data_IF_292676055033
#
_entry.id   IF_292676055033
#
_cell.length_a   1.000
_cell.length_b   1.000
_cell.length_c   1.000
_cell.angle_alpha   90.00
_cell.angle_beta   90.00
_cell.angle_gamma   90.00
#
_symmetry.space_group_name_H-M   'P 1'
#
loop_
_entity.id
_entity.type
_entity.pdbx_description
1 polymer ?
#
# COMPACT_ATOMS: atom_id res chain seq x y z
N UNK A 1 30.33 -72.41 -37.98
CA UNK A 1 29.78 -71.90 -38.21
C UNK A 1 29.95 -70.73 -38.80
N UNK A 2 30.94 -69.75 -40.03
CA UNK A 2 30.47 -68.45 -40.43
C UNK A 2 30.17 -67.43 -39.27
N UNK A 3 30.64 -66.47 -39.74
CA UNK A 3 31.98 -65.93 -40.41
C UNK A 3 31.97 -64.36 -39.84
N UNK A 4 32.74 -63.18 -40.33
CA UNK A 4 34.00 -62.72 -40.95
C UNK A 4 34.85 -61.72 -40.16
N UNK A 5 36.02 -61.69 -40.52
CA UNK A 5 36.61 -60.48 -41.29
C UNK A 5 36.05 -59.07 -40.74
N UNK A 6 36.69 -57.86 -40.56
CA UNK A 6 37.97 -57.41 -40.93
C UNK A 6 38.61 -55.90 -40.51
N UNK A 7 39.37 -55.63 -40.05
CA UNK A 7 40.59 -54.95 -40.31
C UNK A 7 39.88 -53.05 -40.46
N UNK A 8 40.55 -52.45 -39.43
CA UNK A 8 41.57 -51.06 -39.39
C UNK A 8 40.58 -49.86 -39.99
N UNK A 9 41.13 -48.73 -38.91
CA UNK A 9 42.64 -48.23 -39.10
C UNK A 9 42.77 -47.61 -37.36
N UNK A 10 44.11 -47.24 -37.35
CA UNK A 10 44.55 -45.74 -36.50
C UNK A 10 44.24 -44.38 -37.28
N UNK A 11 44.31 -43.22 -36.82
CA UNK A 11 45.78 -42.29 -36.31
C UNK A 11 45.16 -40.88 -35.78
N UNK A 12 46.12 -40.41 -34.54
CA UNK A 12 46.33 -39.28 -34.28
C UNK A 12 47.71 -38.45 -35.25
N UNK A 13 47.67 -37.10 -34.79
CA UNK A 13 46.96 -35.97 -34.31
C UNK A 13 46.95 -34.80 -34.53
N UNK A 14 45.99 -33.45 -34.21
CA UNK A 14 46.50 -32.40 -34.70
C UNK A 14 46.31 -31.28 -33.93
N UNK A 15 47.58 -30.31 -33.41
CA UNK A 15 47.25 -29.00 -32.69
C UNK A 15 47.07 -28.19 -33.79
N UNK A 16 46.19 -27.16 -33.25
CA UNK A 16 46.61 -25.31 -34.00
C UNK A 16 45.49 -24.36 -32.87
N UNK A 17 46.84 -23.54 -32.21
CA UNK A 17 46.34 -22.26 -31.76
C UNK A 17 45.98 -21.41 -32.57
N UNK A 18 44.89 -20.63 -32.41
CA UNK A 18 44.29 -19.65 -33.01
C UNK A 18 44.63 -18.30 -32.18
N UNK A 19 45.12 -17.40 -32.15
CA UNK A 19 45.06 -15.98 -31.14
C UNK A 19 43.69 -14.78 -31.18
N UNK A 20 43.30 -14.38 -29.75
CA UNK A 20 42.69 -13.17 -29.72
C UNK A 20 42.91 -11.86 -30.30
N UNK A 21 41.89 -11.28 -30.88
CA UNK A 21 42.26 -10.06 -31.60
C UNK A 21 41.63 -8.32 -29.99
N UNK A 22 42.49 -8.01 -29.54
CA UNK A 22 42.69 -6.94 -29.14
C UNK A 22 41.94 -6.08 -30.11
N UNK A 23 41.16 -4.85 -29.59
CA UNK A 23 40.93 -3.41 -30.25
C UNK A 23 40.12 -2.80 -29.21
N UNK A 24 40.07 -1.65 -28.51
CA UNK A 24 40.11 -0.12 -28.40
C UNK A 24 39.67 0.58 -28.48
N UNK A 25 39.34 1.56 -27.29
CA UNK A 25 38.25 2.67 -26.84
C UNK A 25 38.08 3.73 -27.71
N UNK A 26 36.87 4.59 -27.89
CA UNK A 26 36.84 5.64 -28.55
C UNK A 26 36.64 6.62 -27.73
N UNK A 27 37.54 7.61 -28.05
CA UNK A 27 37.35 8.65 -27.26
C UNK A 27 36.86 9.84 -26.76
N UNK A 28 36.88 10.69 -25.22
CA UNK A 28 36.25 11.40 -25.16
C UNK A 28 36.04 12.76 -25.96
N UNK A 29 34.80 13.29 -25.73
CA UNK A 29 34.65 14.86 -27.02
C UNK A 29 33.74 15.90 -25.59
N UNK A 30 34.79 16.87 -25.50
CA UNK A 30 34.83 18.10 -25.35
C UNK A 30 33.16 18.82 -25.44
N UNK A 31 33.03 19.12 -23.62
CA UNK A 31 32.56 20.96 -23.32
C UNK A 31 32.04 21.37 -25.03
N UNK A 32 30.14 21.99 -24.48
CA UNK A 32 29.73 22.78 -25.87
C UNK A 32 29.79 24.07 -24.36
N UNK A 33 29.20 25.61 -25.23
CA UNK A 33 29.10 26.80 -23.76
C UNK A 33 27.59 26.37 -24.41
N UNK A 34 27.36 27.42 -23.24
CA UNK A 34 26.01 27.95 -22.91
C UNK A 34 26.24 29.53 -23.20
N UNK A 35 25.68 30.51 -24.34
CA UNK A 35 25.74 31.75 -24.50
C UNK A 35 24.41 31.87 -23.79
N UNK A 36 24.66 33.45 -22.98
CA UNK A 36 24.16 34.28 -22.29
C UNK A 36 22.86 35.00 -23.33
N UNK A 37 21.96 35.07 -22.93
CA UNK A 37 21.30 36.47 -22.02
C UNK A 37 20.00 37.57 -22.88
N UNK A 38 19.43 38.31 -22.73
CA UNK A 38 18.55 38.52 -21.74
C UNK A 38 17.20 39.07 -21.64
N UNK A 39 16.62 39.62 -20.77
CA UNK A 39 15.75 40.78 -20.54
C UNK A 39 14.13 40.39 -19.90
N UNK A 40 14.08 41.28 -18.55
CA UNK A 40 12.81 41.49 -18.36
C UNK A 40 11.90 43.10 -18.66
N UNK A 41 10.68 43.28 -18.86
CA UNK A 41 10.30 43.64 -18.10
C UNK A 41 8.58 43.43 -16.90
N UNK A 42 8.16 43.90 -16.56
CA UNK A 42 8.26 45.60 -15.89
C UNK A 42 7.04 45.33 -14.78
N UNK A 43 6.87 46.47 -14.03
CA UNK A 43 5.86 46.61 -13.37
C UNK A 43 4.67 47.95 -13.58
N UNK A 44 3.65 47.50 -13.24
CA UNK A 44 2.45 48.02 -13.01
C UNK A 44 1.25 47.29 -12.11
N UNK A 45 0.74 47.70 -11.14
CA UNK A 45 0.46 49.25 -10.35
C UNK A 45 -1.16 49.55 -10.65
N UNK A 46 -2.18 49.46 -9.72
CA UNK A 46 -3.47 50.05 -9.22
C UNK A 46 -4.76 49.36 -10.41
N UNK A 47 -5.81 49.08 -10.35
CA UNK A 47 -6.59 49.84 -9.38
C UNK A 47 -7.86 49.02 -8.85
N UNK A 48 -8.41 49.41 -7.70
CA UNK A 48 -9.77 49.33 -7.29
C UNK A 48 -10.86 50.47 -8.43
N UNK A 49 -12.08 49.44 -8.09
CA UNK A 49 -13.32 50.47 -7.97
C UNK A 49 -14.66 50.47 -6.83
N UNK A 50 -14.12 51.12 -5.79
CA UNK A 50 -14.97 51.33 -4.84
C UNK A 50 -16.46 52.25 -5.66
N UNK A 51 -17.91 51.76 -5.44
CA UNK A 51 -18.96 52.75 -4.83
C UNK A 51 -20.28 52.02 -4.00
N UNK A 52 -20.37 53.08 -2.69
CA UNK A 52 -21.96 52.98 -2.49
C UNK A 52 -22.79 52.00 -2.16
N UNK A 53 -23.36 51.70 -1.02
CA UNK A 53 -23.97 52.52 -0.26
C UNK A 53 -25.24 52.39 -0.51
N UNK A 54 -26.80 52.21 0.10
CA UNK A 54 -27.68 52.58 0.27
C UNK A 54 -28.61 51.62 1.49
N UNK A 55 -28.79 52.11 2.37
CA UNK A 55 -29.92 51.48 3.53
C UNK A 55 -31.24 52.79 2.75
N UNK A 56 -32.29 52.53 3.23
CA UNK A 56 -33.12 52.46 4.07
C UNK A 56 -34.47 51.45 4.54
N UNK A 57 -35.09 51.39 5.42
CA UNK A 57 -35.70 51.96 6.61
C UNK A 57 -36.15 51.41 7.32
N UNK A 58 -35.76 51.89 8.28
CA UNK A 58 -36.19 51.57 10.22
C UNK A 58 -37.88 52.07 10.39
N UNK A 59 -38.79 51.16 10.93
CA UNK A 59 -39.98 51.73 11.24
C UNK A 59 -40.37 51.63 12.66
N UNK A 60 -41.00 51.71 13.24
CA UNK A 60 -41.14 51.80 14.58
C UNK A 60 -42.87 51.08 14.40
N UNK A 61 -42.78 50.04 15.47
CA UNK A 61 -44.29 49.29 15.79
C UNK A 61 -43.82 49.59 16.89
N UNK A 62 -44.45 49.91 18.29
CA UNK A 62 -44.64 49.19 19.96
C UNK A 62 -45.78 48.60 19.62
N UNK A 63 -45.80 47.44 20.40
CA UNK A 63 -46.53 46.11 20.59
C UNK A 63 -46.75 45.75 22.15
N UNK A 64 -47.57 45.91 23.03
CA UNK A 64 -46.89 45.26 24.32
C UNK A 64 -48.02 43.78 24.43
N UNK A 65 -47.12 42.95 24.66
CA UNK A 65 -47.45 41.52 25.46
C UNK A 65 -46.34 40.63 25.95
N UNK A 66 -46.94 40.94 27.11
CA UNK A 66 -46.61 39.61 28.00
C UNK A 66 -45.34 38.84 28.27
N UNK A 67 -44.92 38.53 29.61
CA UNK A 67 -44.47 37.42 29.40
C UNK A 67 -45.08 35.95 29.74
N UNK A 68 -44.06 35.23 29.30
CA UNK A 68 -44.10 34.19 29.25
C UNK A 68 -42.58 33.61 29.36
N UNK A 69 -41.72 32.82 30.60
CA UNK A 69 -41.02 32.18 31.23
C UNK A 69 -40.90 31.24 30.62
N UNK A 70 -40.34 30.84 29.11
CA UNK A 70 -40.12 29.43 28.38
C UNK A 70 -38.56 28.86 29.10
N UNK A 71 -38.51 28.46 30.58
CA UNK A 71 -36.96 27.99 30.50
C UNK A 71 -36.73 26.26 29.99
N UNK A 72 -36.26 26.81 28.31
CA UNK A 72 -36.16 25.89 27.33
C UNK A 72 -35.01 25.19 28.09
N UNK A 73 -35.29 23.80 29.17
CA UNK A 73 -33.90 22.88 28.91
C UNK A 73 -33.21 22.48 28.16
N UNK A 74 -32.36 22.90 27.60
CA UNK A 74 -31.04 22.21 26.62
C UNK A 74 -30.59 21.21 27.47
N UNK A 75 -31.23 20.00 26.63
CA UNK A 75 -30.96 18.82 27.55
C UNK A 75 -29.81 18.52 26.78
N UNK A 76 -28.72 18.58 27.16
CA UNK A 76 -27.28 18.29 26.45
C UNK A 76 -27.43 16.96 26.47
N UNK A 77 -26.94 16.15 24.97
CA UNK A 77 -27.65 14.66 24.82
C UNK A 77 -26.49 14.48 25.21
N UNK A 78 -26.45 12.94 26.07
CA UNK A 78 -26.14 12.33 27.75
C UNK A 78 -24.42 11.95 27.06
N UNK A 79 -23.62 13.08 27.58
CA UNK A 79 -22.08 13.28 27.35
C UNK A 79 -21.72 11.87 28.27
N UNK A 80 -22.53 10.61 28.41
CA UNK A 80 -22.38 9.27 29.09
C UNK A 80 -21.38 8.42 28.30
N UNK A 81 -20.56 8.05 29.57
CA UNK A 81 -19.73 6.50 29.49
C UNK A 81 -20.79 5.42 28.70
N UNK A 82 -21.72 5.66 29.51
CA UNK A 82 -22.94 4.10 28.91
C UNK A 82 -22.64 4.19 27.15
N UNK A 83 -22.71 5.03 26.65
CA UNK A 83 -23.15 5.63 25.45
C UNK A 83 -21.25 5.13 24.33
N UNK A 84 -20.77 5.35 24.99
CA UNK A 84 -19.45 5.09 24.75
C UNK A 84 -19.13 3.56 24.49
N UNK A 85 -19.25 3.20 25.88
CA UNK A 85 -19.02 1.04 26.54
C UNK A 85 -19.96 0.24 25.31
N UNK A 86 -21.14 1.26 25.03
CA UNK A 86 -22.03 0.64 24.12
C UNK A 86 -22.16 0.42 22.34
N UNK A 87 -20.55 1.36 22.15
CA UNK A 87 -19.86 0.96 21.03
C UNK A 87 -18.83 0.53 20.79
N UNK A 88 -18.49 0.45 22.11
CA UNK A 88 -16.75 -0.02 22.21
C UNK A 88 -17.30 -1.99 21.91
N UNK A 89 -18.15 -2.25 22.85
CA UNK A 89 -18.54 -3.36 22.83
C UNK A 89 -18.98 -3.81 21.22
N UNK A 90 -19.97 -3.21 20.82
CA UNK A 90 -20.09 -3.25 19.47
C UNK A 90 -19.00 -3.64 17.98
N UNK A 91 -17.75 -2.67 18.58
CA UNK A 91 -16.91 -3.02 17.59
C UNK A 91 -15.96 -4.33 17.83
N UNK A 92 -15.53 -4.35 19.32
CA UNK A 92 -14.99 -5.46 19.85
C UNK A 92 -16.04 -6.99 19.39
N UNK A 93 -16.97 -7.13 19.61
CA UNK A 93 -17.98 -8.46 18.93
C UNK A 93 -18.23 -7.92 17.18
N UNK A 94 -18.03 -6.69 16.59
CA UNK A 94 -17.27 -7.08 15.10
C UNK A 94 -16.53 -7.87 14.90
N UNK A 95 -14.79 -7.22 16.00
CA UNK A 95 -13.90 -7.54 15.55
C UNK A 95 -13.69 -9.15 16.04
N UNK A 96 -14.15 -9.47 16.88
CA UNK A 96 -14.78 -10.81 17.61
C UNK A 96 -15.21 -11.95 16.27
N UNK A 97 -16.20 -11.47 15.65
CA UNK A 97 -16.74 -11.62 14.64
C UNK A 97 -16.15 -12.19 13.52
N UNK A 98 -15.14 -11.00 12.91
CA UNK A 98 -14.34 -11.37 11.93
C UNK A 98 -13.28 -11.91 11.95
N UNK A 99 -12.60 -12.48 13.47
CA UNK A 99 -11.68 -13.38 13.51
C UNK A 99 -12.13 -14.44 13.47
N UNK A 100 -13.57 -14.56 13.64
CA UNK A 100 -14.41 -16.12 13.85
C UNK A 100 -14.49 -17.03 12.69
N UNK A 101 -14.69 -15.67 11.36
CA UNK A 101 -15.17 -15.97 9.80
C UNK A 101 -13.40 -16.40 9.39
N UNK A 102 -12.56 -15.20 9.69
CA UNK A 102 -11.71 -15.91 9.62
C UNK A 102 -10.89 -17.11 9.77
N UNK A 103 -10.89 -17.50 11.21
CA UNK A 103 -10.55 -18.70 11.34
C UNK A 103 -11.59 -20.27 10.72
N UNK A 104 -12.75 -19.32 10.67
CA UNK A 104 -13.13 -20.44 9.71
C UNK A 104 -13.35 -20.78 8.08
N UNK A 105 -12.51 -19.90 7.48
CA UNK A 105 -12.22 -19.33 6.39
C UNK A 105 -10.89 -20.80 6.22
N UNK A 106 -9.64 -20.39 7.28
CA UNK A 106 -8.64 -20.54 7.80
C UNK A 106 -8.65 -22.61 7.86
N UNK A 107 -9.78 -23.17 8.32
CA UNK A 107 -10.12 -24.52 8.51
C UNK A 107 -10.83 -24.73 7.49
N UNK A 108 -11.56 -23.86 6.52
CA UNK A 108 -11.61 -24.57 5.46
C UNK A 108 -10.60 -24.92 4.32
N UNK A 109 -9.93 -24.36 4.44
CA UNK A 109 -8.77 -24.13 3.73
C UNK A 109 -7.51 -25.26 4.01
N UNK A 110 -7.82 -26.32 5.28
CA UNK A 110 -6.96 -26.75 6.39
C UNK A 110 -5.43 -26.14 6.53
N UNK A 111 -5.77 -24.78 6.71
CA UNK A 111 -4.24 -23.98 7.57
C UNK A 111 -4.28 -24.24 8.83
N UNK A 112 -3.05 -23.71 9.08
CA UNK A 112 -2.91 -23.32 10.72
C UNK A 112 -3.80 -22.16 11.21
N UNK A 113 -4.25 -22.12 12.53
CA UNK A 113 -5.07 -21.06 13.19
C UNK A 113 -4.09 -20.06 13.30
N UNK A 114 -4.79 -18.41 12.92
CA UNK A 114 -3.97 -17.63 12.81
C UNK A 114 -2.17 -17.35 11.76
N UNK A 115 -2.80 -18.13 10.77
CA UNK A 115 -1.70 -18.27 9.44
C UNK A 115 -2.43 -16.96 8.50
N UNK A 116 -3.35 -16.15 8.94
CA UNK A 116 -3.90 -14.89 8.06
C UNK A 116 -3.90 -13.65 8.90
N UNK A 117 -3.02 -13.09 8.98
CA UNK A 117 -3.55 -11.67 9.21
C UNK A 117 -4.42 -11.05 9.03
N UNK A 118 -5.11 -9.90 10.16
CA UNK A 118 -6.16 -8.67 9.64
C UNK A 118 -5.27 -7.87 9.15
N UNK A 119 -5.59 -6.89 8.71
CA UNK A 119 -5.11 -5.46 8.52
C UNK A 119 -6.52 -4.64 8.29
N UNK A 120 -6.98 -4.17 9.12
CA UNK A 120 -7.69 -2.66 9.30
C UNK A 120 -7.96 -1.74 8.80
N UNK A 121 -8.59 -1.50 8.08
CA UNK A 121 -8.36 -0.14 6.60
C UNK A 121 -8.99 0.61 7.23
N UNK A 122 -8.75 2.07 7.79
CA UNK A 122 -9.37 2.58 8.35
C UNK A 122 -9.32 3.96 7.72
N UNK A 123 -9.40 4.29 6.26
CA UNK A 123 -9.77 4.83 5.55
C UNK A 123 -10.59 5.68 5.70
N UNK A 124 -11.31 6.55 6.39
CA UNK A 124 -12.10 7.87 6.63
C UNK A 124 -12.57 7.48 7.79
N UNK A 125 -12.11 6.62 8.89
CA UNK A 125 -12.60 6.24 10.02
C UNK A 125 -11.72 7.15 11.13
N UNK A 126 -12.35 7.74 11.56
CA UNK A 126 -11.89 8.87 12.82
C UNK A 126 -10.65 8.09 13.81
N UNK A 127 -10.34 8.64 14.57
CA UNK A 127 -9.25 8.18 15.24
C UNK A 127 -9.67 7.52 16.36
N UNK A 128 -10.50 7.97 17.21
CA UNK A 128 -11.66 7.58 18.10
C UNK A 128 -12.08 5.83 18.26
N UNK A 129 -12.72 5.52 16.58
CA UNK A 129 -12.96 4.25 16.22
C UNK A 129 -11.87 3.31 16.10
N UNK A 130 -10.73 4.01 15.80
CA UNK A 130 -9.17 3.47 15.70
C UNK A 130 -8.51 3.11 17.04
N UNK A 131 -8.90 4.08 18.32
CA UNK A 131 -8.50 3.61 19.31
C UNK A 131 -9.11 2.82 20.28
N UNK A 132 -10.62 2.70 19.70
CA UNK A 132 -11.92 1.24 20.03
C UNK A 132 -11.29 0.10 19.54
N UNK A 133 -10.98 0.00 18.60
CA UNK A 133 -10.12 -1.28 17.88
C UNK A 133 -8.96 -1.45 18.52
N UNK A 134 -8.38 -0.86 19.08
CA UNK A 134 -6.45 -0.88 19.64
C UNK A 134 -7.19 -1.27 20.74
N UNK A 135 -8.04 -0.97 21.35
CA UNK A 135 -8.89 -1.77 22.74
C UNK A 135 -9.35 -3.08 22.83
N UNK A 136 -9.71 -3.38 21.67
CA UNK A 136 -10.17 -4.64 21.70
C UNK A 136 -9.22 -5.32 20.84
N UNK A 137 -7.99 -5.54 20.60
CA UNK A 137 -6.76 -5.73 20.31
C UNK A 137 -6.22 -5.90 19.41
N UNK A 138 -7.05 -5.32 18.28
CA UNK A 138 -6.48 -4.97 16.92
C UNK A 138 -4.60 -4.13 16.82
N UNK A 139 -4.16 -4.30 16.23
CA UNK A 139 -2.51 -3.90 16.37
C UNK A 139 -1.97 -3.54 14.68
N UNK A 140 -2.72 -3.44 13.86
CA UNK A 140 -2.55 -3.50 12.31
C UNK A 140 -3.69 -2.83 11.59
N UNK A 141 -3.31 -1.65 11.38
CA UNK A 141 -4.06 -0.59 10.81
C UNK A 141 -3.42 -0.40 9.11
N UNK A 142 -4.08 -0.61 8.30
CA UNK A 142 -3.91 0.20 6.37
C UNK A 142 -4.43 1.47 6.52
N UNK A 143 -3.84 2.40 6.47
CA UNK A 143 -4.26 3.81 5.02
C UNK A 143 -4.13 3.92 3.88
N UNK A 144 -5.07 5.00 3.12
CA UNK A 144 -4.82 4.46 2.06
C UNK A 144 -3.80 6.25 1.39
N UNK A 145 -4.04 7.35 2.10
CA UNK A 145 -3.34 8.49 2.37
C UNK A 145 -2.85 9.12 3.46
N UNK A 146 -1.06 9.34 3.05
CA UNK A 146 -0.31 10.05 3.31
C UNK A 146 -0.48 10.83 4.65
N UNK A 147 -1.90 11.60 4.44
CA UNK A 147 -2.30 12.77 5.10
C UNK A 147 -3.38 12.09 6.13
N UNK A 148 -3.75 11.60 6.13
CA UNK A 148 -4.80 10.77 7.19
C UNK A 148 -4.19 9.63 8.54
N UNK A 149 -2.87 8.85 7.32
CA UNK A 149 -2.09 8.51 8.34
C UNK A 149 -1.44 9.33 8.90
N UNK A 150 -0.61 9.98 9.14
CA UNK A 150 0.02 11.30 9.71
C UNK A 150 -0.95 11.65 10.71
N UNK A 151 -2.18 12.59 10.29
CA UNK A 151 -3.07 12.70 10.90
C UNK A 151 -3.59 11.90 12.21
N UNK A 152 -3.91 10.70 11.67
CA UNK A 152 -4.44 9.50 12.89
C UNK A 152 -3.49 9.05 13.62
N UNK A 153 -2.41 8.90 12.79
CA UNK A 153 -1.02 7.98 13.56
C UNK A 153 -0.53 9.22 14.80
N UNK A 154 -0.90 10.26 14.94
CA UNK A 154 -0.61 11.24 16.00
C UNK A 154 -1.72 10.92 16.94
N UNK A 155 -2.81 11.47 16.24
CA UNK A 155 -4.25 11.00 17.18
C UNK A 155 -4.39 9.76 17.94
N UNK A 156 -4.22 9.03 17.75
CA UNK A 156 -4.17 7.60 18.51
C UNK A 156 -3.09 7.74 19.69
N UNK A 157 -1.51 7.93 18.88
CA UNK A 157 -0.90 8.15 19.68
C UNK A 157 -0.89 9.24 21.19
N UNK A 158 -1.79 9.86 20.93
CA UNK A 158 -2.22 11.01 21.89
C UNK A 158 -3.27 9.88 22.66
N UNK A 159 -4.51 9.19 22.18
CA UNK A 159 -5.70 8.69 22.63
C UNK A 159 -5.03 7.63 23.48
N UNK A 160 -4.22 6.88 23.02
CA UNK A 160 -3.49 5.37 23.38
C UNK A 160 -1.87 5.40 23.57
N UNK A 161 -1.83 6.44 24.64
CA UNK A 161 -0.29 6.20 24.48
C UNK A 161 0.54 5.23 25.38
N UNK A 162 1.92 4.52 24.85
CA UNK A 162 2.55 3.70 25.08
C UNK A 162 1.98 2.58 24.32
N UNK A 163 0.78 2.37 23.32
CA UNK A 163 0.30 1.14 22.78
C UNK A 163 1.24 1.14 21.58
N UNK A 164 1.44 0.10 20.80
CA UNK A 164 2.76 -0.28 20.36
C UNK A 164 1.62 -0.68 18.62
N UNK A 165 1.43 0.28 17.53
CA UNK A 165 0.94 -0.36 16.36
C UNK A 165 1.07 0.02 15.08
N UNK A 166 1.12 -1.09 13.89
CA UNK A 166 1.32 -0.99 13.02
C UNK A 166 0.73 -0.01 11.62
N UNK A 167 1.63 0.94 11.36
CA UNK A 167 0.50 1.46 9.79
C UNK A 167 1.24 1.19 8.42
N UNK A 168 0.28 0.33 7.75
CA UNK A 168 0.56 0.02 6.39
C UNK A 168 0.04 1.42 5.54
N UNK A 169 0.75 2.24 4.55
CA UNK A 169 0.16 2.36 3.49
C UNK A 169 -0.40 1.62 2.21
N UNK A 170 -1.58 1.54 2.46
CA UNK A 170 -1.93 0.57 0.79
C UNK A 170 -2.66 1.37 0.17
N UNK A 171 -2.64 2.47 0.12
CA UNK A 171 -2.60 3.56 -1.23
C UNK A 171 -1.89 3.93 -1.89
N UNK A 172 -2.14 4.32 -3.77
CA UNK A 172 -0.88 4.89 -4.43
C UNK A 172 -0.22 5.79 -3.63
N UNK A 173 1.13 5.72 -3.98
CA UNK A 173 2.25 6.61 -3.54
C UNK A 173 2.40 7.54 -4.57
N UNK A 174 2.32 8.82 -4.44
CA UNK A 174 2.46 10.54 -5.26
C UNK A 174 4.13 10.45 -4.98
N UNK A 175 4.95 10.42 -5.67
CA UNK A 175 6.47 10.90 -5.71
C UNK A 175 6.84 12.00 -4.61
N UNK A 176 5.92 13.46 -4.64
CA UNK A 176 5.89 14.37 -3.64
C UNK A 176 5.08 13.97 -2.11
N UNK A 177 4.49 13.18 -1.80
CA UNK A 177 4.70 12.57 -0.60
C UNK A 177 5.30 11.62 -0.54
N UNK A 178 6.37 11.14 -1.01
CA UNK A 178 7.36 10.11 -0.44
C UNK A 178 8.23 10.04 1.21
N UNK A 179 8.53 11.79 1.28
CA UNK A 179 9.66 11.39 2.38
C UNK A 179 8.70 11.35 3.19
N UNK A 180 7.50 12.14 3.29
CA UNK A 180 6.55 11.86 4.38
C UNK A 180 5.43 10.76 4.74
N UNK A 181 5.05 9.58 3.59
CA UNK A 181 4.74 8.75 3.66
C UNK A 181 5.93 7.66 4.44
N UNK A 182 7.27 7.83 4.46
CA UNK A 182 8.59 7.12 4.88
C UNK A 182 9.01 7.52 5.89
N UNK A 183 8.14 8.51 6.88
CA UNK A 183 7.90 8.86 8.37
C UNK A 183 6.80 8.28 9.28
N UNK A 184 5.87 8.40 8.22
CA UNK A 184 4.45 8.32 8.55
C UNK A 184 4.14 6.90 8.68
N UNK A 185 4.41 6.06 7.49
CA UNK A 185 3.71 4.74 7.86
C UNK A 185 5.22 3.31 8.17
N UNK A 186 5.23 2.09 8.91
CA UNK A 186 6.17 1.63 9.42
C UNK A 186 6.13 0.45 8.10
N UNK A 187 5.25 0.27 7.29
CA UNK A 187 5.53 -0.70 5.38
C UNK A 187 4.29 0.50 5.13
N UNK A 188 5.02 0.39 3.22
CA UNK A 188 4.62 1.16 2.40
C UNK A 188 4.39 -0.48 1.24
N UNK A 189 3.13 -0.75 1.68
CA UNK A 189 2.15 -1.88 0.30
C UNK A 189 1.84 -2.17 -0.83
N UNK A 190 1.76 -0.76 -1.15
CA UNK A 190 1.77 -0.21 -2.55
C UNK A 190 3.03 0.30 -3.30
N UNK A 191 3.73 -0.60 -3.28
CA UNK A 191 4.97 -0.27 -4.48
C UNK A 191 4.64 -0.93 -5.65
N UNK A 192 4.52 0.22 -6.67
CA UNK A 192 3.95 -0.57 -8.20
C UNK A 192 4.73 -0.66 -9.40
N UNK A 193 5.82 0.27 -9.37
CA UNK A 193 6.99 0.33 -10.06
C UNK A 193 8.43 0.93 -9.63
N UNK A 194 9.31 0.14 -10.69
CA UNK A 194 10.86 0.40 -10.05
C UNK A 194 11.12 1.92 -9.64
N UNK A 195 10.89 2.91 -10.56
CA UNK A 195 11.08 4.48 -9.83
C UNK A 195 10.89 4.85 -8.79
N UNK A 196 9.27 4.01 -8.40
CA UNK A 196 9.40 4.18 -6.72
C UNK A 196 10.01 3.50 -5.76
N UNK A 197 10.22 2.38 -5.82
CA UNK A 197 11.32 1.48 -5.43
C UNK A 197 12.82 2.02 -5.15
N UNK A 198 13.15 2.51 -6.47
CA UNK A 198 14.84 3.26 -6.55
C UNK A 198 14.51 4.72 -5.58
N UNK A 199 13.66 5.72 -5.65
CA UNK A 199 13.57 6.26 -4.46
C UNK A 199 13.56 6.02 -3.41
N UNK A 200 12.57 4.98 -3.23
CA UNK A 200 12.48 4.21 -1.45
C UNK A 200 14.09 4.06 -1.37
N UNK A 201 14.56 3.22 -1.97
CA UNK A 201 15.98 2.77 -1.77
C UNK A 201 17.06 3.85 -1.42
N UNK A 202 16.74 5.44 -2.58
CA UNK A 202 17.86 6.25 -2.48
C UNK A 202 17.86 6.95 -0.84
N UNK A 203 16.09 6.73 -0.69
CA UNK A 203 16.23 7.90 0.72
C UNK A 203 16.50 6.75 1.83
N UNK A 204 16.04 5.41 1.61
CA UNK A 204 17.06 4.57 2.92
C UNK A 204 18.24 4.68 3.12
N UNK A 205 19.16 4.84 2.07
CA UNK A 205 20.18 4.83 2.04
C UNK A 205 21.10 5.86 2.50
N UNK A 206 20.16 7.17 2.12
CA UNK A 206 20.85 8.46 2.64
C UNK A 206 20.60 8.84 4.08
N UNK A 207 19.95 8.57 4.82
CA UNK A 207 18.77 8.04 6.31
C UNK A 207 19.23 7.31 7.01
N UNK A 208 19.97 5.88 6.41
CA UNK A 208 20.02 4.68 6.77
C UNK A 208 19.27 3.67 7.42
N UNK A 209 17.57 4.10 7.25
CA UNK A 209 16.66 3.35 7.75
C UNK A 209 15.62 2.65 7.06
N UNK A 210 16.01 1.01 8.18
CA UNK A 210 15.49 0.06 7.39
C UNK A 210 13.77 0.53 7.28
N UNK A 211 13.56 0.05 6.26
CA UNK A 211 12.00 0.04 5.57
C UNK A 211 11.34 -1.29 5.22
N UNK A 212 10.39 -1.33 5.17
CA UNK A 212 9.47 -2.71 4.88
C UNK A 212 8.80 -2.24 3.87
N UNK A 213 8.61 -3.05 2.80
CA UNK A 213 8.07 -2.66 1.79
C UNK A 213 6.78 -4.01 1.08
N UNK A 214 5.49 -3.88 0.24
CA UNK A 214 5.18 -5.11 -0.11
C UNK A 214 5.23 -4.57 -1.78
N UNK A 215 5.02 -5.13 -3.09
CA UNK A 215 5.45 -5.28 -4.32
C UNK A 215 3.39 -5.11 -4.91
N UNK A 216 3.23 -4.16 -5.56
CA UNK A 216 1.52 -4.64 -5.59
C UNK A 216 1.83 -5.00 -7.51
N UNK A 217 0.99 -6.18 -7.75
CA UNK A 217 0.67 -6.94 -8.73
C UNK A 217 -0.67 -6.86 -9.06
N UNK A 218 -0.72 -6.12 -10.27
CA UNK A 218 -2.02 -6.24 -11.25
C UNK A 218 -2.64 -7.57 -11.74
N UNK A 219 -2.65 -8.96 -11.43
CA UNK A 219 -2.42 -9.87 -11.63
C UNK A 219 -3.73 -9.79 -12.54
N UNK A 220 -4.49 -9.18 -12.85
CA UNK A 220 -5.48 -8.98 -13.79
C UNK A 220 -5.31 -8.49 -14.98
N UNK A 221 -4.46 -7.83 -15.00
CA UNK A 221 -4.00 -6.89 -16.12
C UNK A 221 -5.50 -6.00 -16.38
N UNK A 222 -5.50 -5.63 -15.48
CA UNK A 222 -7.01 -4.10 -15.86
C UNK A 222 -6.18 -2.94 -16.15
N UNK A 223 -6.18 -2.36 -17.15
CA UNK A 223 -5.94 -1.13 -17.29
C UNK A 223 -6.04 -0.22 -15.98
N UNK A 224 -7.29 -0.18 -15.59
CA UNK A 224 -7.99 0.68 -14.39
C UNK A 224 -7.28 0.24 -12.96
N UNK A 225 -6.32 -0.55 -13.13
CA UNK A 225 -5.73 -0.90 -11.61
C UNK A 225 -3.72 -0.65 -11.23
N UNK A 226 -3.77 0.00 -10.78
CA UNK A 226 -1.93 -0.40 -10.31
C UNK A 226 -1.51 -1.38 -9.95
N UNK A 227 0.13 -1.11 -10.23
CA UNK A 227 0.44 -2.29 -9.96
C UNK A 227 1.27 -3.36 -11.18
N UNK A 228 2.51 -3.55 -11.04
CA UNK A 228 3.25 -4.50 -11.63
C UNK A 228 2.66 -5.37 -12.52
N UNK A 229 1.98 -5.78 -13.87
CA UNK A 229 1.85 -6.70 -14.28
C UNK A 229 2.66 -8.04 -13.72
N UNK A 230 2.47 -9.53 -14.33
CA UNK A 230 2.97 -10.56 -13.87
C UNK A 230 4.61 -10.46 -14.25
N UNK A 231 4.27 -10.48 -15.95
CA UNK A 231 5.79 -10.20 -16.64
C UNK A 231 6.06 -8.69 -16.64
N UNK A 232 5.79 -7.27 -16.29
CA UNK A 232 6.82 -6.61 -16.13
C UNK A 232 7.44 -6.55 -14.60
N UNK A 233 6.72 -7.39 -13.49
CA UNK A 233 7.86 -7.82 -12.34
C UNK A 233 8.72 -9.03 -12.31
N UNK A 234 8.83 -9.82 -13.40
CA UNK A 234 9.65 -11.01 -13.74
C UNK A 234 10.90 -10.14 -14.43
N UNK A 235 10.43 -9.09 -15.14
CA UNK A 235 11.29 -8.45 -15.89
C UNK A 235 12.05 -7.19 -15.16
N UNK A 236 11.71 -6.79 -13.89
CA UNK A 236 12.22 -5.61 -13.19
C UNK A 236 12.90 -6.66 -12.40
N UNK A 237 13.36 -7.83 -12.04
CA UNK A 237 14.23 -8.46 -10.63
C UNK A 237 15.35 -8.36 -10.40
N UNK A 238 16.20 -7.98 -11.63
CA UNK A 238 17.42 -7.79 -11.76
C UNK A 238 17.62 -6.46 -11.53
N UNK A 239 16.79 -5.76 -11.93
CA UNK A 239 16.91 -4.49 -10.93
C UNK A 239 16.22 -3.95 -9.67
N UNK A 240 15.34 -4.77 -9.38
CA UNK A 240 14.96 -4.75 -7.86
C UNK A 240 15.98 -5.28 -7.21
N UNK A 241 16.69 -6.37 -7.33
CA UNK A 241 17.97 -7.36 -6.42
C UNK A 241 18.88 -5.85 -6.75
N UNK A 242 19.43 -5.11 -7.62
CA UNK A 242 20.46 -4.34 -8.02
C UNK A 242 20.32 -2.84 -6.68
N UNK A 243 18.56 -2.54 -6.48
CA UNK A 243 18.26 -1.57 -5.50
C UNK A 243 18.16 -2.07 -4.20
N UNK A 244 17.87 -3.41 -3.85
CA UNK A 244 17.44 -3.68 -2.63
C UNK A 244 19.16 -4.00 -1.67
N UNK A 245 20.06 -4.69 -2.88
CA UNK A 245 21.39 -4.79 -2.37
C UNK A 245 21.60 -3.76 -1.68
N UNK A 246 21.44 -2.64 -2.52
CA UNK A 246 22.00 -1.27 -1.84
C UNK A 246 21.08 -0.65 -0.49
N UNK A 247 20.91 -0.90 -0.41
CA UNK A 247 19.72 -0.46 0.66
C UNK A 247 19.14 -0.79 1.94
N UNK A 248 18.96 -0.35 2.88
CA UNK A 248 18.01 -1.06 3.86
C UNK A 248 16.63 -1.25 3.76
N UNK A 249 16.23 -2.25 2.61
CA UNK A 249 15.19 -2.34 2.38
C UNK A 249 14.76 -3.93 2.43
N UNK A 250 13.90 -4.36 3.02
CA UNK A 250 12.78 -5.46 2.64
C UNK A 250 11.34 -5.51 2.09
N UNK A 251 11.69 -6.35 1.12
CA UNK A 251 10.53 -6.92 0.88
C UNK A 251 9.66 -7.98 1.58
N UNK A 252 8.55 -7.67 2.07
CA UNK A 252 8.00 -8.65 2.98
C UNK A 252 6.70 -9.90 1.99
N UNK A 253 7.00 -9.32 1.21
CA UNK A 253 6.42 -9.80 0.16
C UNK A 253 5.18 -9.47 -1.06
N UNK A 254 3.97 -9.47 -1.55
CA UNK A 254 3.31 -8.94 -2.51
C UNK A 254 1.79 -8.98 -2.50
N UNK A 255 1.28 -7.95 -3.05
CA UNK A 255 -0.05 -6.97 -2.81
C UNK A 255 -1.06 -7.17 -3.96
N UNK A 256 -1.95 -7.61 -4.06
CA UNK A 256 -3.05 -7.13 -5.13
C UNK A 256 -4.01 -6.99 -4.73
N UNK A 257 -4.99 -6.13 -5.55
CA UNK A 257 -6.46 -5.91 -5.89
C UNK A 257 -7.22 -6.65 -6.45
N UNK A 258 -7.77 -7.69 -6.15
CA UNK A 258 -8.99 -8.74 -6.64
C UNK A 258 -10.10 -7.81 -7.88
N UNK A 259 -10.16 -8.42 -8.64
CA UNK A 259 -11.46 -8.15 -9.59
C UNK A 259 -12.40 -7.84 -8.59
N UNK A 260 -13.10 -6.62 -9.29
CA UNK A 260 -14.76 -6.36 -8.11
C UNK A 260 -15.47 -6.34 -9.02
N UNK A 261 -15.73 -7.68 -8.83
CA UNK A 261 -16.89 -8.53 -9.21
C UNK A 261 -17.80 -9.45 -7.93
N UNK A 262 -18.94 -9.55 -8.35
CA UNK A 262 -19.85 -10.42 -7.53
C UNK A 262 -19.89 -12.24 -7.86
N UNK A 263 -19.26 -12.38 -9.07
CA UNK A 263 -19.33 -13.72 -9.29
C UNK A 263 -17.94 -14.51 -8.79
N UNK A 264 -18.42 -15.17 -7.75
CA UNK A 264 -17.13 -15.90 -6.66
C UNK A 264 -16.24 -17.18 -7.48
N UNK A 265 -16.44 -17.14 -8.99
CA UNK A 265 -15.47 -18.22 -9.37
C UNK A 265 -14.35 -17.04 -10.43
N UNK A 266 -14.83 -15.91 -10.61
CA UNK A 266 -14.10 -14.77 -11.28
C UNK A 266 -13.36 -14.28 -9.99
N UNK A 267 -13.64 -13.95 -8.62
CA UNK A 267 -12.57 -13.82 -7.60
C UNK A 267 -11.73 -15.03 -7.23
N UNK A 268 -11.97 -15.91 -6.94
CA UNK A 268 -11.47 -17.35 -6.92
C UNK A 268 -10.19 -17.27 -7.79
N UNK A 269 -10.39 -17.18 -9.10
CA UNK A 269 -9.26 -17.19 -10.21
C UNK A 269 -8.35 -15.91 -10.49
N UNK A 270 -8.77 -15.00 -9.77
CA UNK A 270 -7.89 -13.95 -9.44
C UNK A 270 -6.88 -14.56 -8.55
N UNK A 271 -7.51 -14.41 -6.97
CA UNK A 271 -6.55 -15.11 -6.34
C UNK A 271 -6.02 -16.40 -6.49
N UNK A 272 -6.06 -17.61 -6.47
CA UNK A 272 -5.75 -18.30 -7.09
C UNK A 272 -4.21 -18.95 -8.07
N UNK A 273 -4.78 -17.64 -9.35
CA UNK A 273 -3.55 -16.97 -10.04
C UNK A 273 -2.26 -15.91 -9.27
N UNK A 274 -3.02 -15.04 -8.46
CA UNK A 274 -1.83 -14.51 -7.71
C UNK A 274 -1.49 -15.09 -6.66
N UNK A 275 -2.04 -16.27 -6.08
CA UNK A 275 -0.82 -16.99 -5.04
C UNK A 275 0.04 -17.97 -6.09
N UNK A 276 -0.50 -18.45 -7.14
CA UNK A 276 1.12 -19.27 -7.59
C UNK A 276 1.57 -18.43 -8.56
N UNK A 277 1.28 -16.87 -8.98
CA UNK A 277 2.82 -16.29 -9.30
C UNK A 277 3.10 -15.44 -8.18
N UNK A 278 3.30 -15.64 -7.15
CA UNK A 278 3.71 -15.55 -5.69
C UNK A 278 4.55 -16.50 -5.39
N UNK A 279 4.38 -17.75 -5.35
CA UNK A 279 5.56 -18.83 -5.61
C UNK A 279 6.67 -18.77 -6.23
N UNK A 280 5.67 -19.02 -7.78
CA UNK A 280 6.66 -18.46 -9.08
C UNK A 280 7.55 -17.35 -8.98
N UNK A 281 7.48 -15.92 -8.66
CA UNK A 281 8.21 -14.96 -8.40
C UNK A 281 9.16 -15.25 -7.28
N UNK A 282 8.73 -15.53 -6.10
CA UNK A 282 9.87 -15.69 -5.04
C UNK A 282 11.17 -17.03 -6.01
N UNK A 283 10.57 -17.77 -5.98
CA UNK A 283 11.55 -18.25 -6.75
C UNK A 283 12.54 -17.93 -7.66
N UNK A 284 12.17 -17.20 -9.31
CA UNK A 284 12.49 -16.57 -9.64
C UNK A 284 13.20 -15.31 -9.25
N UNK A 285 12.96 -14.68 -8.02
CA UNK A 285 14.05 -13.38 -7.56
C UNK A 285 15.09 -14.19 -6.81
N UNK A 286 14.71 -15.37 -5.87
CA UNK A 286 15.60 -16.06 -5.07
C UNK A 286 16.95 -16.64 -5.75
N UNK A 287 16.73 -17.52 -7.43
CA UNK A 287 17.51 -17.45 -8.02
C UNK A 287 18.62 -16.97 -8.58
N UNK A 288 18.20 -15.17 -8.46
CA UNK A 288 18.73 -14.03 -8.99
C UNK A 288 19.63 -13.41 -7.32
N UNK A 289 19.24 -14.31 -6.01
CA UNK A 289 19.59 -13.61 -4.95
C UNK A 289 19.34 -12.63 -4.32
N UNK A 290 17.59 -12.68 -4.48
CA UNK A 290 16.81 -11.69 -4.35
C UNK A 290 15.68 -12.12 -3.45
N UNK A 291 15.57 -11.75 -1.85
CA UNK A 291 14.45 -12.35 -1.09
C UNK A 291 13.45 -11.57 -0.79
N UNK A 292 12.31 -12.21 -1.56
CA UNK A 292 11.07 -11.41 -1.40
C UNK A 292 10.16 -12.88 -0.51
N UNK A 293 9.85 -12.14 0.69
CA UNK A 293 9.52 -12.35 1.84
C UNK A 293 7.64 -13.11 1.59
N UNK A 294 7.06 -14.07 2.49
CA UNK A 294 5.92 -15.27 2.57
C UNK A 294 4.90 -14.27 2.26
N UNK A 295 4.49 -13.04 2.62
CA UNK A 295 3.22 -12.34 2.82
C UNK A 295 2.49 -12.20 1.17
N UNK A 296 1.56 -12.84 1.47
CA UNK A 296 0.66 -12.54 0.50
C UNK A 296 -0.51 -11.36 0.79
N UNK A 297 -0.88 -10.69 0.50
CA UNK A 297 -1.88 -9.60 1.03
C UNK A 297 -3.02 -9.62 -0.22
N UNK A 298 -4.50 -9.91 0.12
CA UNK A 298 -5.04 -10.16 -0.83
C UNK A 298 -6.48 -10.17 -0.23
N UNK A 299 -7.72 -10.01 -0.92
CA UNK A 299 -8.87 -10.04 0.21
C UNK A 299 -9.30 -8.66 0.86
N UNK A 300 -10.39 -8.67 0.40
CA UNK A 300 -11.25 -7.44 1.30
C UNK A 300 -12.93 -7.77 1.73
N UNK A 301 -13.67 -6.58 2.25
CA UNK A 301 -14.95 -7.23 2.96
C UNK A 301 -15.63 -7.75 2.00
N UNK A 302 -15.90 -7.64 0.99
CA UNK A 302 -16.55 -9.08 0.30
C UNK A 302 -15.91 -10.48 -0.46
N UNK A 303 -15.21 -10.30 -0.52
CA UNK A 303 -14.19 -11.73 -0.93
C UNK A 303 -12.81 -12.17 0.08
N UNK A 304 -12.55 -12.07 1.18
CA UNK A 304 -11.37 -12.06 2.14
C UNK A 304 -11.54 -13.56 2.34
N UNK A 305 -12.42 -14.25 2.34
CA UNK A 305 -12.96 -15.87 2.68
C UNK A 305 -12.36 -16.66 1.65
N UNK A 306 -12.96 -16.19 0.27
CA UNK A 306 -12.18 -17.06 -1.05
C UNK A 306 -10.63 -16.72 -1.12
N UNK A 307 -10.09 -15.27 -0.73
CA UNK A 307 -8.61 -14.98 -0.86
C UNK A 307 -8.02 -16.24 0.27
N UNK A 308 -8.44 -16.03 1.27
CA UNK A 308 -7.65 -16.95 2.58
C UNK A 308 -7.83 -18.55 2.30
N UNK A 309 -8.71 -18.61 1.42
CA UNK A 309 -8.60 -20.48 0.80
C UNK A 309 -7.98 -20.94 -0.19
N UNK A 310 -7.63 -19.53 -1.35
CA UNK A 310 -6.52 -19.34 -2.10
C UNK A 310 -5.48 -19.15 -1.50
N UNK A 311 -4.88 -19.03 -0.39
CA UNK A 311 -3.99 -19.22 -0.33
C UNK A 311 -3.47 -17.42 0.58
N UNK A 312 -4.02 -16.67 0.97
CA UNK A 312 -3.62 -15.15 1.43
C UNK A 312 -3.27 -15.31 2.88
N UNK A 313 -2.35 -14.51 3.27
CA UNK A 313 -1.91 -14.28 4.18
C UNK A 313 -1.95 -13.19 5.22
N UNK A 314 -2.43 -12.09 4.22
CA UNK A 314 -2.93 -11.13 5.26
C UNK A 314 -4.27 -10.47 3.70
N UNK A 315 -4.95 -10.57 5.07
CA UNK A 315 -6.48 -9.67 4.24
C UNK A 315 -6.73 -8.29 4.96
N UNK A 316 -7.54 -7.50 3.80
CA UNK A 316 -7.78 -6.14 4.59
C UNK A 316 -9.19 -5.55 4.49
N UNK A 317 -9.40 -5.90 5.77
CA UNK A 317 -10.80 -5.46 6.17
C UNK A 317 -11.33 -3.93 6.65
N UNK A 318 -11.87 -3.38 6.10
CA UNK A 318 -12.73 -1.77 6.15
C UNK A 318 -14.02 -1.85 6.58
N UNK A 319 -14.87 -2.27 5.46
CA UNK A 319 -16.01 -1.82 5.96
C UNK A 319 -16.70 -2.86 6.72
N UNK A 320 -16.67 -4.18 6.48
CA UNK A 320 -16.72 -5.01 7.51
C UNK A 320 -16.38 -4.71 9.24
N UNK A 321 -15.63 -4.05 9.41
CA UNK A 321 -15.27 -4.25 10.96
C UNK A 321 -15.52 -2.92 11.17
N UNK A 322 -15.63 -1.48 10.48
CA UNK A 322 -15.94 -0.34 11.20
C UNK A 322 -17.32 0.10 10.36
N UNK A 323 -18.27 -0.25 9.93
CA UNK A 323 -19.22 -0.42 9.15
C UNK A 323 -19.72 0.33 7.85
N UNK A 324 -20.28 0.42 7.17
CA UNK A 324 -20.47 1.49 6.15
C UNK A 324 -20.40 2.83 6.22
N UNK A 325 -20.23 3.28 5.60
CA UNK A 325 -19.72 5.02 5.85
C UNK A 325 -21.28 5.65 5.26
N UNK A 326 -21.16 6.38 6.24
CA UNK A 326 -22.57 7.78 6.62
C UNK A 326 -22.48 8.73 5.86
#
# INVERSE_FOLDING_TARGET
MNSRTATTERVRPGVLLRQAPQRRSPPLRTRRQCSQLPHQPGRRARTQPSLRSRSPHISRARGSAQRRSLVTSWRFPPSSVAARNSRMSHLAEQLASLHARVRAAEQRASRPAGSVELLAVTKGVPAERIAEAIDAGQRAFGENRVQELEEKRAAVAQLRPGVEVRWDLIGPLQSNKLRRALVAADRISSVDRVELLARIGEISRADASARRILLQVNIDEDAAKSGFTPDALRVALPEIAAIISGAPLTIEGLLTVGRLTSNPAEARSTFSSFVAFSHSVREAASAQGLQIGPLISAGMSGDFELAIEEGATQVRLGSTLFGARG
#
